data_IF_588943828609
#
_entry.id   IF_588943828609
#
_cell.length_a   1.000
_cell.length_b   1.000
_cell.length_c   1.000
_cell.angle_alpha   90.00
_cell.angle_beta   90.00
_cell.angle_gamma   90.00
#
_symmetry.space_group_name_H-M   'P 1'
#
loop_
_entity.id
_entity.type
_entity.pdbx_description
1 polymer ?
#
# COMPACT_ATOMS: atom_id res chain seq x y z
N UNK A 1 -70.49 -17.73 20.54
CA UNK A 1 -69.54 -17.77 20.96
C UNK A 1 -68.16 -18.35 20.06
N UNK A 2 -67.76 -17.00 19.88
CA UNK A 2 -66.29 -17.28 18.54
C UNK A 2 -65.34 -17.36 19.43
N UNK A 3 -64.79 -18.71 18.61
CA UNK A 3 -62.95 -18.99 18.60
C UNK A 3 -61.73 -17.73 18.52
N UNK A 4 -61.27 -17.36 19.13
CA UNK A 4 -60.19 -16.60 19.08
C UNK A 4 -58.91 -17.14 18.81
N UNK A 5 -58.68 -17.35 17.57
CA UNK A 5 -57.27 -17.18 17.08
C UNK A 5 -56.00 -16.76 17.31
N UNK A 6 -55.42 -17.17 18.41
CA UNK A 6 -54.20 -16.23 18.88
C UNK A 6 -52.74 -16.69 17.69
N UNK A 7 -52.65 -15.82 16.74
CA UNK A 7 -51.37 -15.65 15.63
C UNK A 7 -49.95 -15.65 16.94
N UNK A 8 -49.57 -16.39 16.76
CA UNK A 8 -47.96 -16.74 16.88
C UNK A 8 -47.02 -16.04 16.15
N UNK A 9 -47.05 -14.83 17.19
CA UNK A 9 -45.93 -13.90 16.01
C UNK A 9 -44.43 -14.53 16.56
N UNK A 10 -43.90 -15.34 15.54
CA UNK A 10 -42.44 -15.85 15.43
C UNK A 10 -41.63 -14.62 15.14
N UNK A 11 -40.91 -13.93 16.01
CA UNK A 11 -40.02 -13.22 15.74
C UNK A 11 -38.57 -14.08 15.12
N UNK A 12 -38.37 -13.95 13.75
CA UNK A 12 -37.67 -14.18 13.11
C UNK A 12 -36.39 -13.60 13.79
N UNK A 13 -35.47 -13.70 14.88
CA UNK A 13 -34.03 -13.08 15.38
C UNK A 13 -33.59 -12.91 13.80
N UNK A 14 -33.20 -11.63 13.07
CA UNK A 14 -32.42 -11.31 12.04
C UNK A 14 -31.13 -11.08 12.81
N UNK A 15 -30.24 -12.02 12.37
CA UNK A 15 -28.89 -11.71 12.63
C UNK A 15 -28.43 -10.50 12.13
N UNK A 16 -28.00 -9.42 12.91
CA UNK A 16 -27.23 -8.44 12.20
C UNK A 16 -26.22 -8.87 11.49
N UNK A 17 -26.38 -9.23 10.34
CA UNK A 17 -24.97 -9.35 9.41
C UNK A 17 -24.17 -8.33 9.82
N UNK A 18 -22.89 -7.96 11.04
CA UNK A 18 -22.44 -6.88 10.93
C UNK A 18 -21.49 -6.80 9.62
N UNK A 19 -21.84 -5.68 8.98
CA UNK A 19 -20.74 -5.15 7.66
C UNK A 19 -19.81 -5.24 8.33
N UNK A 20 -18.37 -5.53 7.78
CA UNK A 20 -16.83 -5.61 8.53
C UNK A 20 -16.87 -4.21 8.06
N UNK A 21 -16.00 -3.85 9.78
CA UNK A 21 -15.80 -2.54 9.80
C UNK A 21 -14.61 -2.16 8.29
N UNK A 22 -15.20 -1.12 7.95
CA UNK A 22 -14.01 -0.35 7.35
C UNK A 22 -12.86 0.02 7.26
N UNK A 23 -11.91 -0.32 6.70
CA UNK A 23 -10.78 -0.52 6.97
C UNK A 23 -10.16 1.38 6.57
N UNK A 24 -8.95 1.79 6.83
CA UNK A 24 -8.84 2.86 6.39
C UNK A 24 -8.48 2.97 5.08
N UNK A 25 -8.25 2.05 4.46
CA UNK A 25 -7.48 1.91 3.07
C UNK A 25 -9.03 1.97 2.20
N UNK A 26 -9.89 1.33 2.92
CA UNK A 26 -11.63 1.34 2.15
C UNK A 26 -12.31 2.48 2.30
N UNK A 27 -12.22 3.28 3.20
CA UNK A 27 -12.48 4.71 4.05
C UNK A 27 -11.81 5.34 2.60
N UNK A 28 -10.53 5.02 2.99
CA UNK A 28 -9.72 6.83 1.49
C UNK A 28 -9.87 6.57 0.15
N UNK A 29 -10.02 4.76 -0.01
CA UNK A 29 -10.38 5.49 -1.44
C UNK A 29 -12.13 5.66 -2.20
N UNK A 30 -13.24 5.64 -0.94
CA UNK A 30 -14.39 5.53 -1.07
C UNK A 30 -14.55 6.95 -0.54
N UNK A 31 -13.50 7.78 0.00
CA UNK A 31 -13.48 9.49 0.31
C UNK A 31 -13.08 9.75 -1.09
N UNK A 32 -11.93 9.28 -2.02
CA UNK A 32 -11.38 9.54 -3.11
C UNK A 32 -12.46 8.98 -4.19
N UNK A 33 -13.27 8.41 -4.40
CA UNK A 33 -14.44 8.11 -5.20
C UNK A 33 -15.24 9.00 -5.43
N UNK A 34 -15.78 9.39 -4.35
CA UNK A 34 -16.72 9.93 -3.73
C UNK A 34 -16.32 11.74 -4.01
N UNK A 35 -14.93 12.41 -4.41
CA UNK A 35 -14.31 13.13 -4.27
C UNK A 35 -13.92 13.37 -5.94
N UNK A 36 -14.35 12.29 -7.05
CA UNK A 36 -13.88 11.97 -8.53
C UNK A 36 -12.51 12.18 -8.03
N UNK A 37 -11.59 12.27 -7.15
CA UNK A 37 -10.11 11.64 -7.50
C UNK A 37 -9.36 10.36 -7.56
N UNK A 38 -8.04 10.37 -8.03
CA UNK A 38 -7.17 9.16 -7.82
C UNK A 38 -6.17 9.62 -6.81
N UNK A 39 -6.32 8.00 -6.38
CA UNK A 39 -5.28 7.80 -4.75
C UNK A 39 -3.77 8.42 -5.85
N UNK A 40 -3.35 8.86 -4.90
CA UNK A 40 -1.42 9.49 -4.79
C UNK A 40 -1.13 8.59 -3.31
N UNK A 41 -0.22 7.34 -4.03
CA UNK A 41 0.08 6.30 -3.09
C UNK A 41 2.08 6.68 -2.94
N UNK A 42 2.61 7.38 -1.98
CA UNK A 42 3.87 7.21 -1.77
C UNK A 42 4.90 6.46 -0.97
N UNK A 43 5.85 5.37 -1.93
CA UNK A 43 6.78 4.82 -1.22
C UNK A 43 8.15 5.46 -0.69
N UNK A 44 8.45 4.90 0.40
CA UNK A 44 9.21 5.47 1.50
C UNK A 44 10.11 4.61 2.32
N UNK A 45 11.42 4.74 2.40
CA UNK A 45 12.29 3.65 3.26
C UNK A 45 12.41 4.43 4.64
N UNK A 46 11.88 3.26 5.32
CA UNK A 46 11.75 3.55 7.17
C UNK A 46 13.70 3.89 7.35
N UNK A 47 13.51 4.60 7.94
CA UNK A 47 15.26 5.13 8.36
C UNK A 47 15.94 5.45 7.40
N UNK A 48 15.21 5.98 6.15
CA UNK A 48 16.24 6.60 5.25
C UNK A 48 16.37 8.34 5.14
N UNK A 49 17.30 9.08 5.24
CA UNK A 49 18.61 8.70 5.52
C UNK A 49 19.16 8.05 6.58
N UNK A 50 18.43 8.39 7.46
CA UNK A 50 18.59 8.56 9.06
C UNK A 50 17.20 8.12 9.74
N UNK A 51 16.83 8.39 10.69
CA UNK A 51 15.37 7.88 11.54
C UNK A 51 14.83 9.59 11.31
N UNK A 52 15.29 10.50 12.02
CA UNK A 52 14.81 11.84 12.48
C UNK A 52 14.31 12.60 10.93
N UNK A 53 14.88 12.34 9.95
CA UNK A 53 14.31 12.85 8.53
C UNK A 53 13.11 11.70 8.22
N UNK A 54 13.78 10.97 7.89
CA UNK A 54 12.91 9.47 7.61
C UNK A 54 11.38 10.00 8.14
N UNK A 55 11.09 10.14 9.53
CA UNK A 55 10.12 10.59 10.36
C UNK A 55 9.28 11.52 9.88
N UNK A 56 10.25 12.76 10.03
CA UNK A 56 9.87 14.06 9.55
C UNK A 56 9.32 14.11 8.60
N UNK A 57 9.37 13.16 7.26
CA UNK A 57 9.28 13.24 5.88
C UNK A 57 7.72 12.65 6.21
N UNK A 58 7.66 11.55 6.60
CA UNK A 58 6.58 10.69 6.98
C UNK A 58 5.90 11.43 7.39
N UNK A 59 5.77 12.22 8.52
CA UNK A 59 4.92 12.84 9.28
C UNK A 59 4.27 14.32 8.00
N UNK A 60 4.95 14.93 6.76
CA UNK A 60 4.76 15.83 6.24
C UNK A 60 3.92 15.41 4.92
N UNK A 61 4.08 13.65 4.48
CA UNK A 61 3.04 12.76 3.48
C UNK A 61 1.80 13.23 3.45
N UNK A 62 1.32 13.35 4.31
CA UNK A 62 -0.27 13.60 4.34
C UNK A 62 -0.63 15.02 4.22
N UNK A 63 -0.28 15.97 4.54
CA UNK A 63 -0.18 17.58 4.08
C UNK A 63 0.47 18.02 2.52
N UNK A 64 1.33 16.88 2.01
CA UNK A 64 2.08 17.00 0.49
C UNK A 64 0.62 16.47 -0.36
N UNK A 65 -0.32 15.56 0.33
CA UNK A 65 -1.30 15.22 -0.54
C UNK A 65 -0.93 13.43 -0.54
N UNK A 66 -0.29 13.23 0.03
CA UNK A 66 -0.55 11.55 0.05
C UNK A 66 -1.47 11.08 0.61
N UNK A 67 -2.41 10.02 -0.14
CA UNK A 67 -3.56 9.65 0.25
C UNK A 67 -3.39 8.09 0.84
N UNK A 68 -2.10 7.55 0.69
CA UNK A 68 -1.74 5.77 1.56
C UNK A 68 -0.46 6.36 1.21
N UNK A 69 0.31 5.89 2.58
CA UNK A 69 2.00 5.58 2.59
C UNK A 69 2.33 4.40 2.60
N UNK A 70 3.25 4.21 1.62
CA UNK A 70 4.02 2.24 1.44
C UNK A 70 5.08 2.79 2.08
N UNK A 71 4.85 2.47 3.47
CA UNK A 71 6.45 2.06 3.99
C UNK A 71 7.16 0.76 4.34
N UNK A 72 8.61 1.17 3.94
CA UNK A 72 9.77 0.21 3.13
C UNK A 72 10.25 -0.38 4.40
N UNK A 73 9.91 -1.54 4.32
CA UNK A 73 10.91 -2.45 5.68
C UNK A 73 12.02 -2.58 5.27
N UNK A 74 13.87 -2.03 5.66
CA UNK A 74 14.46 -2.60 5.61
C UNK A 74 15.00 -3.56 5.53
N UNK A 75 15.53 -4.25 4.76
CA UNK A 75 16.43 -5.98 4.60
C UNK A 75 17.41 -5.62 4.22
N UNK A 76 17.86 -7.03 4.61
CA UNK A 76 19.91 -7.46 3.90
C UNK A 76 19.33 -7.67 2.82
N UNK A 77 18.67 -8.64 2.26
CA UNK A 77 18.46 -9.65 0.95
C UNK A 77 17.18 -9.08 0.37
N UNK A 78 17.54 -7.97 -0.44
CA UNK A 78 16.25 -7.52 -1.01
C UNK A 78 15.71 -7.74 -2.31
N UNK A 79 15.39 -9.14 -2.77
CA UNK A 79 15.96 -9.44 -4.19
C UNK A 79 14.79 -8.74 -4.88
N UNK A 80 13.69 -8.51 -4.76
CA UNK A 80 12.74 -7.65 -5.35
C UNK A 80 12.93 -6.17 -5.62
N UNK A 81 13.57 -5.63 -5.44
CA UNK A 81 13.99 -4.22 -4.83
C UNK A 81 14.65 -3.53 -6.20
N UNK A 82 14.62 -2.81 -6.84
CA UNK A 82 15.88 -1.52 -7.82
C UNK A 82 16.84 -1.17 -6.75
N UNK A 83 17.74 -0.77 -7.64
CA UNK A 83 19.41 -0.35 -7.02
C UNK A 83 18.78 0.76 -6.06
N UNK A 84 17.89 2.04 -6.79
CA UNK A 84 17.85 3.20 -5.47
C UNK A 84 17.19 2.65 -4.25
N UNK A 85 15.89 1.72 -4.53
CA UNK A 85 15.44 1.03 -3.16
C UNK A 85 16.82 0.58 -2.25
N UNK A 86 17.39 -0.55 -3.20
CA UNK A 86 18.47 -1.19 -2.13
C UNK A 86 19.32 -0.28 -1.35
N UNK A 87 19.64 0.47 -2.18
CA UNK A 87 21.01 1.49 -1.51
C UNK A 87 20.14 2.61 -0.17
N UNK A 88 18.35 2.33 -0.86
CA UNK A 88 18.09 3.47 0.98
C UNK A 88 17.77 2.05 1.82
N UNK A 89 17.47 0.99 1.46
CA UNK A 89 17.69 -0.10 2.74
C UNK A 89 18.85 -0.17 3.09
N UNK A 90 20.31 -0.19 2.50
CA UNK A 90 21.35 -0.28 3.15
C UNK A 90 21.77 1.06 4.08
N UNK A 91 21.04 2.19 3.71
CA UNK A 91 21.33 3.13 4.50
C UNK A 91 20.50 3.50 5.70
N UNK A 92 19.54 2.96 5.73
CA UNK A 92 18.50 2.50 6.64
C UNK A 92 18.98 1.88 7.71
N UNK A 93 19.33 0.28 7.52
CA UNK A 93 19.61 -0.35 7.95
C UNK A 93 21.12 -0.36 8.81
N UNK A 94 22.42 0.83 8.24
CA UNK A 94 23.51 1.49 8.49
C UNK A 94 23.19 2.55 9.75
N UNK A 95 22.05 2.40 9.57
CA UNK A 95 21.62 3.65 10.72
C UNK A 95 20.96 3.27 11.80
N UNK A 96 20.81 1.68 12.00
CA UNK A 96 20.38 1.41 13.09
C UNK A 96 18.65 1.05 12.80
N UNK A 97 18.10 0.74 12.09
CA UNK A 97 16.82 0.46 11.59
C UNK A 97 16.64 -1.13 11.85
N UNK A 98 15.34 -1.33 12.29
CA UNK A 98 14.92 -2.41 12.69
C UNK A 98 13.47 -2.97 11.88
N UNK A 99 12.60 -4.05 12.30
CA UNK A 99 11.41 -4.64 12.02
C UNK A 99 10.60 -3.37 13.47
N UNK A 100 11.58 -3.51 14.44
CA UNK A 100 10.63 -3.05 15.83
C UNK A 100 10.76 -1.35 15.63
N UNK A 101 12.25 -0.90 15.08
CA UNK A 101 12.00 0.77 15.00
C UNK A 101 10.76 1.17 13.57
N UNK A 102 10.96 0.32 12.52
CA UNK A 102 9.60 0.59 11.71
C UNK A 102 9.08 0.64 12.23
N UNK A 103 8.40 -0.25 13.32
CA UNK A 103 7.21 -0.10 13.74
C UNK A 103 6.73 1.06 14.71
N UNK A 104 7.76 1.59 15.44
CA UNK A 104 8.39 3.01 16.34
C UNK A 104 7.39 4.00 15.35
N UNK A 105 8.36 4.23 14.24
CA UNK A 105 8.08 5.42 13.67
C UNK A 105 6.61 5.21 12.95
N UNK A 106 5.74 4.35 12.85
CA UNK A 106 4.53 4.02 12.64
C UNK A 106 3.52 4.30 13.71
N UNK A 107 3.69 4.18 14.63
CA UNK A 107 3.22 4.52 16.54
C UNK A 107 3.04 6.09 16.33
N UNK A 108 4.83 6.74 16.26
CA UNK A 108 4.93 7.92 15.94
C UNK A 108 4.30 9.16 15.31
N UNK A 109 4.15 8.05 13.99
CA UNK A 109 3.22 9.11 13.10
C UNK A 109 1.65 9.02 13.46
N UNK A 110 1.26 8.04 13.74
CA UNK A 110 -0.02 8.02 14.27
C UNK A 110 -0.19 8.98 15.59
N UNK A 111 0.75 9.31 16.40
CA UNK A 111 0.50 10.52 17.34
C UNK A 111 -0.09 11.69 17.09
N UNK A 112 -0.12 11.81 15.44
CA UNK A 112 -0.67 13.13 14.75
C UNK A 112 -1.35 12.84 13.53
N UNK A 113 -1.63 11.77 12.92
CA UNK A 113 -2.30 11.15 12.25
C UNK A 113 -3.10 10.11 12.48
N UNK A 114 -4.32 10.07 12.48
CA UNK A 114 -5.44 8.53 12.65
C UNK A 114 -5.63 8.17 11.38
N UNK A 115 -5.78 8.81 10.39
CA UNK A 115 -6.24 8.92 9.41
C UNK A 115 -6.15 8.00 8.13
N UNK A 116 -4.77 8.13 8.05
CA UNK A 116 -3.79 8.39 6.14
C UNK A 116 -3.38 6.82 6.76
N UNK A 117 -3.77 5.52 5.98
CA UNK A 117 -3.19 4.83 5.58
C UNK A 117 -2.01 4.31 5.50
N UNK A 118 -1.34 3.96 6.29
CA UNK A 118 0.10 3.55 6.60
C UNK A 118 0.17 1.73 5.85
N UNK A 119 0.64 1.47 4.38
CA UNK A 119 0.86 0.03 3.94
C UNK A 119 2.36 -0.43 4.05
N UNK A 120 2.97 -1.34 4.80
CA UNK A 120 4.01 -1.91 5.39
C UNK A 120 4.41 -2.62 4.53
N UNK A 121 5.18 -2.43 3.87
CA UNK A 121 5.99 -3.70 1.92
C UNK A 121 7.44 -3.79 2.74
N UNK A 122 7.32 -5.33 2.60
CA UNK A 122 8.90 -5.72 2.84
C UNK A 122 8.71 -7.54 2.13
N UNK A 123 9.74 -8.24 3.05
CA UNK A 123 9.88 -9.61 3.00
C UNK A 123 9.49 -10.16 3.88
N UNK A 124 9.19 -11.63 3.91
CA UNK A 124 8.78 -12.73 4.75
C UNK A 124 10.03 -12.82 5.83
N UNK A 125 11.21 -13.34 5.48
CA UNK A 125 11.97 -13.33 6.34
C UNK A 125 11.89 -12.55 7.74
N UNK A 126 11.99 -11.54 7.45
CA UNK A 126 12.09 -10.97 8.97
C UNK A 126 10.60 -11.22 9.99
N UNK A 127 9.41 -11.34 8.85
CA UNK A 127 8.50 -11.65 9.79
C UNK A 127 8.24 -13.15 10.69
N UNK A 128 8.81 -13.94 9.97
CA UNK A 128 8.32 -15.32 10.24
C UNK A 128 9.48 -15.05 11.63
N UNK A 129 10.94 -14.64 11.25
CA UNK A 129 11.29 -14.69 12.71
C UNK A 129 11.39 -14.23 13.83
N UNK A 130 10.40 -13.02 13.69
CA UNK A 130 9.89 -12.31 14.86
C UNK A 130 8.44 -13.35 15.52
N UNK A 131 7.84 -14.36 14.62
CA UNK A 131 7.44 -15.47 14.76
C UNK A 131 5.66 -14.19 14.25
N UNK A 132 4.90 -14.80 13.03
CA UNK A 132 3.65 -14.08 12.33
C UNK A 132 2.65 -13.71 13.26
N UNK A 133 2.09 -14.26 14.40
CA UNK A 133 1.16 -13.36 15.18
C UNK A 133 1.97 -12.00 16.11
N UNK A 134 2.92 -12.57 16.79
CA UNK A 134 3.49 -11.66 17.10
C UNK A 134 3.39 -10.11 16.35
N UNK A 135 4.26 -10.52 15.11
CA UNK A 135 4.39 -9.17 14.23
C UNK A 135 2.58 -8.74 13.82
N UNK A 136 1.75 -9.91 13.63
CA UNK A 136 0.69 -8.93 13.49
C UNK A 136 -0.25 -8.35 14.76
N UNK A 137 -0.01 -8.90 15.66
CA UNK A 137 -0.43 -7.81 16.76
C UNK A 137 0.35 -6.48 17.39
N UNK A 138 1.49 -6.66 17.16
CA UNK A 138 2.25 -5.48 17.21
C UNK A 138 2.20 -4.78 16.05
N UNK A 139 2.29 -4.61 14.78
CA UNK A 139 2.06 -4.16 13.54
C UNK A 139 0.24 -3.59 13.58
N UNK A 140 -0.44 -4.36 14.49
CA UNK A 140 -1.86 -3.97 14.13
C UNK A 140 -2.08 -2.72 15.70
N UNK A 141 -1.43 -2.92 16.74
CA UNK A 141 -0.74 -2.20 17.65
C UNK A 141 0.09 -0.72 17.21
N UNK A 142 0.82 -0.90 16.25
CA UNK A 142 1.51 0.20 15.60
C UNK A 142 0.63 1.29 14.56
N UNK A 143 -1.04 0.39 14.32
CA UNK A 143 -1.58 1.30 13.21
C UNK A 143 -1.15 1.10 11.92
N UNK A 144 -0.86 0.29 11.33
CA UNK A 144 -0.41 -0.11 10.28
C UNK A 144 -1.68 -1.09 9.92
N UNK A 145 -1.56 -0.99 8.73
CA UNK A 145 -3.14 -0.87 7.73
C UNK A 145 -3.12 -1.84 7.14
N UNK A 146 -1.92 -2.25 6.28
CA UNK A 146 -2.27 -3.03 5.32
C UNK A 146 -1.22 -3.65 5.32
N UNK A 147 -0.72 -4.72 4.56
CA UNK A 147 0.97 -5.19 3.75
C UNK A 147 1.10 -5.46 2.99
N UNK A 148 2.57 -5.05 2.19
CA UNK A 148 2.81 -6.10 0.82
C UNK A 148 3.71 -6.72 0.94
N UNK A 149 3.75 -8.14 1.02
CA UNK A 149 5.09 -8.73 1.36
C UNK A 149 5.58 -9.50 -0.15
N UNK A 150 6.96 -8.93 -0.63
CA UNK A 150 6.47 -9.59 -1.90
C UNK A 150 7.49 -10.54 -2.42
N UNK A 151 7.83 -11.42 -1.74
CA UNK A 151 8.12 -12.48 -1.61
C UNK A 151 6.98 -13.82 -1.39
N UNK A 152 6.23 -13.60 -0.65
CA UNK A 152 5.00 -14.54 -0.62
C UNK A 152 4.17 -14.57 -1.18
N UNK A 153 3.99 -16.05 -2.14
CA UNK A 153 3.34 -16.01 -2.94
C UNK A 153 2.10 -16.67 -2.54
N UNK A 154 0.57 -16.18 -3.56
CA UNK A 154 -0.62 -16.90 -3.26
C UNK A 154 -0.88 -17.80 -2.84
N UNK A 155 0.02 -19.26 -3.21
CA UNK A 155 -0.03 -20.38 -2.28
C UNK A 155 0.46 -20.80 -1.07
N UNK A 156 0.83 -19.97 -0.48
CA UNK A 156 1.50 -19.82 1.11
C UNK A 156 0.80 -19.01 1.69
N UNK A 157 -0.83 -18.61 1.20
CA UNK A 157 -1.66 -17.63 2.11
C UNK A 157 -1.61 -17.92 3.39
N UNK A 158 -1.56 -19.28 3.66
CA UNK A 158 -2.25 -19.64 5.16
C UNK A 158 -0.85 -19.01 6.23
N UNK A 159 0.29 -18.76 5.88
CA UNK A 159 1.74 -18.28 6.59
C UNK A 159 1.23 -17.13 7.19
N UNK A 160 0.58 -16.05 6.16
CA UNK A 160 0.30 -14.80 6.71
C UNK A 160 -0.84 -14.31 6.08
N UNK A 161 -1.14 -14.14 4.96
CA UNK A 161 -2.15 -13.35 4.12
C UNK A 161 -3.60 -14.06 5.43
N UNK A 162 -3.61 -14.94 4.74
CA UNK A 162 -4.97 -15.34 6.09
C UNK A 162 -5.28 -15.12 7.61
N UNK A 163 -3.77 -15.04 8.05
CA UNK A 163 -4.47 -14.51 9.64
C UNK A 163 -4.02 -13.06 9.72
N UNK A 164 -2.99 -12.38 8.52
CA UNK A 164 -3.27 -10.84 8.69
C UNK A 164 -4.74 -10.71 8.28
N UNK A 165 -5.12 -10.73 7.11
CA UNK A 165 -6.50 -10.86 7.42
C UNK A 165 -7.70 -10.84 8.52
N UNK A 166 -7.03 -11.69 9.24
CA UNK A 166 -8.03 -12.57 10.23
C UNK A 166 -7.72 -11.01 11.51
N UNK A 167 -6.33 -10.61 11.73
CA UNK A 167 -6.17 -9.60 12.15
C UNK A 167 -6.67 -7.86 11.84
N UNK A 168 -7.20 -8.15 10.90
CA UNK A 168 -8.00 -6.65 10.59
C UNK A 168 -6.87 -6.22 9.82
N UNK A 169 -5.86 -6.45 9.27
CA UNK A 169 -5.09 -6.11 8.20
C UNK A 169 -5.55 -6.07 6.58
N UNK A 170 -5.14 -5.75 5.98
CA UNK A 170 -5.66 -5.83 4.22
C UNK A 170 -4.23 -6.53 3.72
N UNK A 171 -4.00 -7.07 2.72
CA UNK A 171 -3.02 -7.91 1.83
C UNK A 171 -3.18 -7.39 0.75
N UNK A 172 -1.90 -6.44 0.47
CA UNK A 172 -2.20 -6.15 -0.84
C UNK A 172 -1.13 -7.11 -2.24
N UNK A 173 -1.74 -7.29 -3.27
CA UNK A 173 -1.09 -8.15 -4.23
C UNK A 173 -0.51 -7.60 -5.08
N UNK A 174 0.76 -7.89 -5.78
CA UNK A 174 1.24 -7.16 -7.13
C UNK A 174 0.91 -8.48 -8.25
N UNK A 175 0.56 -7.59 -8.93
CA UNK A 175 0.73 -7.79 -10.22
C UNK A 175 1.60 -7.51 -11.27
N UNK A 176 1.73 -7.96 -12.07
CA UNK A 176 2.80 -8.17 -13.09
C UNK A 176 2.47 -8.00 -14.51
N UNK A 177 3.11 -7.81 -15.48
CA UNK A 177 3.01 -7.89 -16.72
C UNK A 177 3.42 -9.66 -17.45
N UNK A 178 4.03 -10.25 -16.17
CA UNK A 178 4.27 -11.87 -16.41
C UNK A 178 3.27 -12.68 -15.54
N UNK A 179 1.71 -11.72 -14.78
CA UNK A 179 0.70 -12.36 -14.27
C UNK A 179 -0.64 -12.18 -15.07
N UNK A 180 -0.18 -13.46 -15.72
CA UNK A 180 -1.04 -13.96 -17.06
C UNK A 180 -2.55 -14.03 -16.78
N UNK A 181 -3.84 -14.06 -17.40
CA UNK A 181 -5.16 -14.44 -17.75
C UNK A 181 -5.00 -16.03 -16.54
N UNK A 182 -4.28 -16.47 -16.97
CA UNK A 182 -4.28 -17.73 -15.95
C UNK A 182 -4.07 -17.68 -14.28
N UNK A 183 -3.13 -16.97 -14.37
CA UNK A 183 -2.35 -16.69 -12.65
C UNK A 183 -3.40 -15.74 -12.27
N UNK A 184 -3.80 -14.81 -12.93
CA UNK A 184 -4.18 -12.95 -11.77
C UNK A 184 -5.49 -14.04 -11.07
N UNK A 185 -6.42 -14.80 -11.07
CA UNK A 185 -8.14 -15.19 -10.68
C UNK A 185 -6.84 -15.53 -8.94
N UNK A 186 -5.99 -16.49 -9.22
CA UNK A 186 -5.53 -17.05 -7.81
C UNK A 186 -4.39 -15.48 -7.24
N UNK A 187 -3.82 -14.80 -8.13
CA UNK A 187 -3.76 -13.41 -7.21
C UNK A 187 -4.69 -12.69 -6.86
N UNK A 188 -5.92 -12.92 -7.25
CA UNK A 188 -6.55 -11.49 -7.04
C UNK A 188 -7.39 -12.65 -5.99
N UNK A 189 -7.38 -14.00 -5.11
CA UNK A 189 -8.14 -14.51 -4.49
C UNK A 189 -8.11 -14.46 -3.12
N UNK A 190 -7.26 -14.00 -2.45
CA UNK A 190 -7.54 -13.26 -0.80
C UNK A 190 -6.85 -11.98 -0.89
N UNK A 191 -6.81 -10.94 -2.07
CA UNK A 191 -6.21 -9.60 -2.01
C UNK A 191 -7.25 -8.81 -1.30
N UNK A 192 -7.10 -7.99 -0.22
CA UNK A 192 -7.83 -7.23 0.44
C UNK A 192 -7.28 -5.11 -0.06
N UNK A 193 -8.28 -4.44 0.10
CA UNK A 193 -7.43 -2.75 -0.02
C UNK A 193 -7.79 -2.44 -1.28
N UNK A 194 -6.40 -3.02 -2.00
CA UNK A 194 -6.30 -2.78 -3.06
C UNK A 194 -5.70 -3.86 -3.96
N UNK A 195 -5.07 -3.60 -5.11
CA UNK A 195 -4.27 -4.55 -6.47
C UNK A 195 -3.45 -3.68 -6.81
N UNK A 196 -1.87 -3.93 -6.51
CA UNK A 196 -1.29 -3.01 -6.80
C UNK A 196 -0.45 -3.45 -8.54
N UNK A 197 -0.57 -2.52 -9.12
CA UNK A 197 0.39 -3.20 -10.57
C UNK A 197 1.83 -2.56 -10.82
N UNK A 198 2.81 -3.69 -10.83
CA UNK A 198 4.01 -2.93 -11.20
C UNK A 198 4.13 -3.65 -12.58
N UNK A 199 4.04 -2.48 -13.12
CA UNK A 199 4.12 -2.24 -14.84
C UNK A 199 5.68 -2.24 -15.44
N UNK A 200 6.67 -2.40 -14.59
CA UNK A 200 8.27 -2.63 -14.91
C UNK A 200 8.67 -4.23 -15.04
N UNK A 201 8.77 -4.63 -16.15
CA UNK A 201 9.77 -6.52 -16.06
C UNK A 201 11.07 -5.69 -16.47
N UNK A 202 11.69 -6.41 -15.20
CA UNK A 202 13.28 -6.02 -15.63
C UNK A 202 14.46 -4.98 -14.60
N UNK A 203 15.50 -5.00 -15.14
CA UNK A 203 16.46 -4.35 -13.82
C UNK A 203 16.54 -2.25 -14.71
N UNK A 204 16.52 -1.78 -13.57
CA UNK A 204 15.66 -0.37 -13.56
C UNK A 204 17.05 0.45 -14.66
N UNK A 205 16.69 1.39 -15.43
CA UNK A 205 17.30 1.73 -16.74
C UNK A 205 16.89 1.62 -17.77
N UNK A 206 16.02 0.87 -18.19
CA UNK A 206 15.08 0.82 -19.62
C UNK A 206 14.34 2.47 -19.32
N UNK A 207 13.51 2.76 -20.49
CA UNK A 207 12.81 3.98 -20.61
C UNK A 207 11.59 3.62 -19.99
N UNK A 208 11.03 4.33 -19.44
CA UNK A 208 9.84 4.05 -18.38
C UNK A 208 8.69 3.57 -19.48
N UNK A 209 7.56 2.62 -19.45
CA UNK A 209 6.53 2.50 -20.91
C UNK A 209 5.70 3.43 -20.43
N UNK A 210 5.02 3.87 -21.71
CA UNK A 210 4.17 4.91 -21.69
C UNK A 210 2.81 4.69 -20.75
N UNK A 211 2.08 5.72 -20.16
CA UNK A 211 0.77 4.83 -19.79
C UNK A 211 -0.28 4.08 -20.99
N UNK A 212 0.09 4.49 -21.80
CA UNK A 212 -0.86 3.74 -23.50
C UNK A 212 -0.05 2.32 -23.31
N UNK A 213 1.14 2.16 -22.70
CA UNK A 213 1.45 0.87 -22.92
C UNK A 213 0.96 -0.26 -21.45
N UNK A 214 0.23 0.45 -20.63
CA UNK A 214 -0.13 -0.08 -19.61
C UNK A 214 -1.65 0.00 -19.42
N UNK A 215 -2.53 0.87 -20.11
CA UNK A 215 -4.03 0.95 -20.15
C UNK A 215 -4.12 -0.73 -19.86
N UNK A 216 -3.98 -1.83 -21.09
CA UNK A 216 -4.70 -2.88 -21.43
C UNK A 216 -4.24 -3.36 -20.49
N UNK A 217 -3.64 -3.58 -19.28
CA UNK A 217 -3.10 -4.41 -18.66
C UNK A 217 -3.95 -3.84 -17.08
N UNK A 218 -3.88 -2.84 -16.91
CA UNK A 218 -4.76 -2.33 -15.73
C UNK A 218 -6.37 -2.91 -16.33
N UNK A 219 -7.12 -2.28 -17.45
CA UNK A 219 -8.45 -2.79 -17.83
C UNK A 219 -8.75 -4.06 -17.43
N UNK A 220 -7.85 -4.99 -18.10
CA UNK A 220 -7.69 -6.28 -18.10
C UNK A 220 -7.60 -7.04 -16.31
N UNK A 221 -6.67 -6.53 -15.55
CA UNK A 221 -7.40 -6.41 -13.86
C UNK A 221 -8.40 -6.15 -13.58
N UNK A 222 -8.90 -4.95 -13.81
CA UNK A 222 -10.07 -3.96 -13.28
C UNK A 222 -10.89 -4.94 -14.03
N UNK A 223 -11.24 -5.80 -15.02
CA UNK A 223 -12.16 -6.75 -15.16
C UNK A 223 -12.50 -8.23 -14.58
N UNK A 224 -11.56 -8.50 -13.78
CA UNK A 224 -12.42 -9.61 -12.54
C UNK A 224 -11.58 -8.87 -11.41
N UNK A 225 -12.13 -7.51 -10.85
CA UNK A 225 -12.15 -7.44 -9.06
C UNK A 225 -12.54 -5.97 -9.36
N UNK A 226 -13.09 -5.42 -8.08
CA UNK A 226 -14.02 -4.53 -7.63
C UNK A 226 -13.01 -3.71 -6.44
N UNK A 227 -11.99 -4.48 -6.65
CA UNK A 227 -10.52 -3.42 -5.78
C UNK A 227 -10.00 -2.37 -7.05
N UNK A 228 -9.66 -1.45 -6.19
CA UNK A 228 -8.93 -0.58 -6.88
C UNK A 228 -7.61 -1.17 -7.19
N UNK A 229 -7.31 -0.77 -8.59
CA UNK A 229 -6.09 -1.13 -8.86
C UNK A 229 -5.18 0.55 -9.38
N UNK A 230 -4.07 0.31 -8.52
CA UNK A 230 -2.77 1.39 -8.35
C UNK A 230 -1.71 0.85 -8.93
N UNK A 231 -0.97 1.86 -9.91
CA UNK A 231 0.00 1.31 -10.94
C UNK A 231 1.11 2.19 -9.92
N UNK A 232 2.46 1.00 -10.19
CA UNK A 232 4.03 1.46 -10.01
C UNK A 232 4.58 1.67 -11.22
N UNK A 233 5.19 2.76 -11.67
CA UNK A 233 5.41 2.83 -12.56
C UNK A 233 6.95 3.76 -12.99
N UNK A 234 7.87 4.06 -12.21
CA UNK A 234 9.08 4.56 -12.22
C UNK A 234 8.42 6.41 -12.60
N UNK A 235 7.38 6.89 -11.97
CA UNK A 235 6.88 8.07 -12.03
C UNK A 235 7.83 9.05 -11.30
N UNK A 236 8.23 10.18 -11.87
CA UNK A 236 9.08 11.17 -11.64
C UNK A 236 8.51 12.60 -11.91
N UNK A 237 7.26 12.34 -12.93
CA UNK A 237 7.08 14.47 -12.86
C UNK A 237 5.67 14.12 -12.84
N UNK A 238 4.93 15.17 -12.37
CA UNK A 238 3.54 15.72 -12.46
C UNK A 238 2.43 14.76 -13.25
N UNK A 239 2.92 14.97 -14.71
CA UNK A 239 2.43 14.60 -16.05
C UNK A 239 2.59 13.36 -16.37
N UNK A 240 3.46 12.58 -15.68
CA UNK A 240 3.65 11.25 -16.12
C UNK A 240 2.40 10.72 -14.61
N UNK A 241 2.62 11.54 -13.60
CA UNK A 241 1.54 10.84 -12.50
C UNK A 241 0.16 10.95 -12.68
N UNK A 242 -0.53 12.34 -13.72
CA UNK A 242 -1.32 12.30 -14.01
C UNK A 242 -1.72 11.40 -14.79
N UNK A 243 -0.60 11.11 -15.96
CA UNK A 243 -1.14 10.37 -16.93
C UNK A 243 -1.67 9.02 -16.31
N UNK A 244 -0.72 8.52 -15.61
CA UNK A 244 -0.68 7.04 -14.73
C UNK A 244 -2.54 7.01 -14.17
N UNK A 245 -2.44 7.92 -13.65
CA UNK A 245 -3.55 7.49 -12.85
C UNK A 245 -5.21 8.23 -13.35
N UNK A 246 -5.12 8.59 -14.56
CA UNK A 246 -5.98 8.75 -15.31
C UNK A 246 -6.32 7.14 -15.96
N UNK A 247 -5.71 5.99 -15.97
CA UNK A 247 -5.69 4.90 -16.47
C UNK A 247 -6.31 3.95 -15.29
N UNK A 248 -5.68 4.72 -14.14
CA UNK A 248 -6.04 3.72 -13.07
C UNK A 248 -6.95 4.03 -11.74
N UNK A 249 -6.65 3.31 -10.62
CA UNK A 249 -7.49 4.50 -9.76
C UNK A 249 -6.25 5.33 -8.78
N UNK A 250 -5.27 5.15 -9.11
CA UNK A 250 -4.59 5.74 -8.87
C UNK A 250 -2.64 4.96 -9.08
N UNK A 251 -1.73 6.76 -8.32
CA UNK A 251 -0.28 6.27 -9.01
C UNK A 251 0.66 6.03 -7.82
N UNK A 252 1.58 4.90 -7.82
CA UNK A 252 2.57 5.32 -6.88
C UNK A 252 3.68 5.79 -7.13
N UNK A 253 4.78 6.49 -6.29
CA UNK A 253 6.04 6.87 -6.74
C UNK A 253 6.65 6.67 -5.38
N UNK A 254 7.80 5.93 -5.89
CA UNK A 254 8.73 5.02 -4.54
C UNK A 254 10.38 6.17 -5.16
N UNK A 255 10.86 5.61 -5.65
CA UNK A 255 12.22 5.41 -6.59
C UNK A 255 12.99 6.67 -6.51
N UNK A 256 11.98 8.18 -7.18
CA UNK A 256 11.92 9.67 -7.40
C UNK A 256 11.93 10.07 -5.91
N UNK A 257 11.02 10.02 -4.79
CA UNK A 257 11.48 10.75 -3.68
C UNK A 257 12.13 9.88 -3.17
N UNK A 258 12.71 9.01 -2.79
CA UNK A 258 14.03 7.60 -2.38
C UNK A 258 14.90 8.72 -2.75
N UNK A 259 15.05 8.76 -4.31
CA UNK A 259 16.64 9.59 -4.65
C UNK A 259 16.80 11.39 -4.18
N UNK A 260 15.55 11.66 -3.84
CA UNK A 260 15.38 13.34 -3.40
C UNK A 260 16.09 13.37 -2.30
N UNK A 261 15.46 12.11 -1.00
CA UNK A 261 15.99 12.27 0.25
C UNK A 261 17.48 11.55 0.15
N UNK A 262 17.76 10.34 -0.79
CA UNK A 262 19.67 10.22 -1.39
C UNK A 262 20.54 11.63 -1.97
N UNK A 263 19.69 12.37 -1.92
CA UNK A 263 20.57 13.60 -2.48
C UNK A 263 20.78 14.36 -1.74
N UNK A 264 20.59 14.01 0.00
CA UNK A 264 20.23 15.02 0.74
C UNK A 264 19.21 16.23 1.18
N UNK A 265 18.27 16.43 -0.25
CA UNK A 265 17.81 17.48 -0.08
C UNK A 265 16.94 17.82 1.30
N UNK A 266 16.74 19.14 1.54
CA UNK A 266 16.23 19.18 3.19
C UNK A 266 14.40 18.70 2.76
N UNK A 267 14.08 17.98 3.97
CA UNK A 267 13.09 17.04 3.83
C UNK A 267 11.83 17.81 3.39
N UNK A 268 11.65 19.66 3.68
CA UNK A 268 10.38 20.33 3.13
C UNK A 268 10.64 20.40 1.42
N UNK A 269 12.11 20.08 0.76
CA UNK A 269 11.96 20.59 -0.71
C UNK A 269 11.78 19.07 -1.11
N UNK A 270 12.03 17.50 -0.46
CA UNK A 270 11.12 16.48 -0.60
C UNK A 270 9.84 16.42 -0.71
N UNK A 271 9.36 17.25 0.34
CA UNK A 271 7.97 17.41 0.54
C UNK A 271 6.72 18.09 -0.30
N UNK A 272 7.54 19.47 -1.00
CA UNK A 272 7.17 19.97 -2.04
C UNK A 272 6.96 19.11 -3.27
N UNK A 273 8.46 18.23 -3.71
CA UNK A 273 8.29 17.58 -5.08
C UNK A 273 7.39 16.81 -4.89
N UNK A 274 6.89 15.77 -3.50
CA UNK A 274 5.77 14.59 -3.78
C UNK A 274 4.35 15.55 -4.10
N UNK A 275 4.54 17.08 -3.07
CA UNK A 275 3.12 17.64 -3.27
C UNK A 275 2.94 17.53 -4.99
N UNK A 276 4.13 18.32 -5.61
CA UNK A 276 4.05 18.22 -7.06
C UNK A 276 3.51 17.13 -8.05
N UNK A 277 3.77 15.79 -7.47
CA UNK A 277 3.34 14.38 -8.02
C UNK A 277 1.85 14.00 -7.43
N UNK A 278 1.37 14.57 -6.04
CA UNK A 278 0.35 14.21 -6.04
C UNK A 278 -1.12 15.18 -6.30
N UNK A 279 -0.02 16.36 -6.99
CA UNK A 279 -1.61 17.22 -7.26
C UNK A 279 -1.46 16.65 -8.89
N UNK A 280 -0.39 16.15 -9.60
CA UNK A 280 -0.27 15.84 -10.90
C UNK A 280 -2.06 14.27 -11.14
N UNK A 281 -1.53 13.79 -9.82
CA UNK A 281 -2.13 12.07 -9.60
C UNK A 281 -3.63 12.72 -9.51
N UNK A 282 -3.92 13.49 -8.61
CA UNK A 282 -5.57 14.35 -8.39
C UNK A 282 -5.99 15.36 -9.36
N UNK A 283 -5.45 15.36 -10.47
CA UNK A 283 -5.74 16.10 -10.92
C UNK A 283 -6.38 15.29 -12.84
N UNK A 284 -6.27 14.01 -12.57
CA UNK A 284 -6.41 12.94 -13.52
C UNK A 284 -8.00 12.79 -13.54
#
# INVERSE_FOLDING_TARGET
EPLIFAALFVTSGLDHIQEPDMTRIDTKFSALAAAGKKAFVSYVMAGDPDYDASLALVKGLPAAGVDIIELGLPFTDPMADGPTIQLAGQRALSAGMTLERTLDMARAFRETDDTTPIVLMGYYNPIYNRGVDKFLADAKAAGIDGLIIVDLPPEEDDELCIPAQKAGLNFIRLATPTTDAKRLPKVLENTSGFVYYVSITGITGAAAPQAVDVAPEVARIKSQTELPVIVGFGIRTPEASRAIAAIADGAVVGSAIVSEMAAGKPVQEVLAFVKSLADGAHSA
#
